data_IF_281351196119
#
_entry.id   IF_281351196119
#
_cell.length_a   1.000
_cell.length_b   1.000
_cell.length_c   1.000
_cell.angle_alpha   90.00
_cell.angle_beta   90.00
_cell.angle_gamma   90.00
#
_symmetry.space_group_name_H-M   'P 1'
#
loop_
_entity.id
_entity.type
_entity.pdbx_description
1 polymer ?
#
# COMPACT_ATOMS: atom_id res chain seq x y z
N UNK A 1 -9.10 -9.59 -6.31
CA UNK A 1 -8.95 -10.25 -7.03
C UNK A 1 -9.94 -11.64 -6.76
N UNK A 2 -9.89 -11.99 -5.29
CA UNK A 2 -10.50 -12.81 -4.40
C UNK A 2 -11.98 -13.08 -4.41
N UNK A 3 -11.93 -11.49 -4.02
CA UNK A 3 -13.46 -10.47 -4.24
C UNK A 3 -14.44 -10.59 -5.28
N UNK A 4 -13.63 -10.67 -5.95
CA UNK A 4 -14.33 -10.68 -7.74
C UNK A 4 -14.65 -11.94 -8.22
N UNK A 5 -13.33 -12.64 -7.83
CA UNK A 5 -13.73 -14.54 -8.11
C UNK A 5 -14.81 -15.03 -7.60
N UNK A 6 -15.05 -14.38 -6.17
CA UNK A 6 -15.38 -15.27 -5.33
C UNK A 6 -17.34 -14.72 -6.16
N UNK A 7 -17.42 -13.42 -5.98
CA UNK A 7 -18.61 -13.16 -6.38
C UNK A 7 -19.18 -14.00 -7.81
N UNK A 8 -18.39 -13.44 -8.83
CA UNK A 8 -18.58 -14.16 -9.83
C UNK A 8 -18.93 -16.41 -10.15
N UNK A 9 -18.15 -16.69 -9.47
CA UNK A 9 -18.15 -18.07 -9.07
C UNK A 9 -19.61 -18.21 -8.71
N UNK A 10 -19.95 -17.65 -7.55
CA UNK A 10 -21.54 -17.28 -6.66
C UNK A 10 -22.45 -17.15 -7.98
N UNK A 11 -22.38 -16.46 -9.05
CA UNK A 11 -23.24 -15.76 -9.76
C UNK A 11 -23.22 -16.77 -10.62
N UNK A 12 -22.42 -17.71 -10.99
CA UNK A 12 -22.41 -18.48 -12.08
C UNK A 12 -23.02 -19.79 -11.51
N UNK A 13 -23.44 -20.25 -10.06
CA UNK A 13 -24.32 -21.25 -9.51
C UNK A 13 -23.54 -22.15 -8.82
N UNK A 14 -21.83 -21.67 -8.46
CA UNK A 14 -21.24 -22.31 -8.03
C UNK A 14 -21.21 -22.21 -6.10
N UNK A 15 -20.61 -23.12 -5.27
CA UNK A 15 -21.05 -23.23 -3.94
C UNK A 15 -19.34 -23.28 -3.27
N UNK A 16 -19.37 -21.24 -2.68
CA UNK A 16 -18.17 -20.64 -2.84
C UNK A 16 -18.15 -20.55 -1.40
N UNK A 17 -16.84 -20.72 -1.03
CA UNK A 17 -16.23 -20.49 0.72
C UNK A 17 -15.61 -19.48 0.63
N UNK A 18 -15.53 -18.51 1.14
CA UNK A 18 -14.29 -17.28 0.83
C UNK A 18 -13.75 -17.28 2.43
N UNK A 19 -12.61 -17.27 2.89
CA UNK A 19 -11.97 -17.19 3.97
C UNK A 19 -10.90 -16.18 3.66
N UNK A 20 -10.88 -15.39 5.24
CA UNK A 20 -9.94 -14.14 5.38
C UNK A 20 -9.72 -14.11 6.50
N UNK A 21 -8.36 -14.14 6.76
CA UNK A 21 -7.28 -14.31 7.88
C UNK A 21 -7.74 -12.89 8.72
N UNK A 22 -7.97 -11.79 8.39
CA UNK A 22 -8.40 -10.70 8.77
C UNK A 22 -9.74 -10.59 9.24
N UNK A 23 -10.72 -9.74 10.25
CA UNK A 23 -11.48 -9.35 11.03
C UNK A 23 -12.66 -8.93 9.38
N UNK A 24 -12.26 -8.50 8.54
CA UNK A 24 -12.53 -8.20 7.51
C UNK A 24 -12.33 -7.97 6.30
N UNK A 25 -13.16 -8.14 4.93
CA UNK A 25 -12.38 -8.28 3.31
C UNK A 25 -12.44 -7.14 2.93
N UNK A 26 -11.19 -7.23 1.89
CA UNK A 26 -10.53 -6.27 1.10
C UNK A 26 -9.26 -6.49 0.99
N UNK A 27 -8.74 -6.57 2.34
CA UNK A 27 -7.13 -6.66 1.89
C UNK A 27 -6.69 -5.07 1.99
N UNK A 28 -5.85 -5.22 0.57
CA UNK A 28 -5.17 -4.00 0.09
C UNK A 28 -6.04 -2.58 0.16
N UNK A 29 -7.05 -3.01 -0.07
CA UNK A 29 -8.14 -1.54 -0.25
C UNK A 29 -8.50 -1.18 0.88
N UNK A 30 -8.89 -1.66 1.90
CA UNK A 30 -8.91 -1.67 3.41
C UNK A 30 -7.47 -1.01 3.76
N UNK A 31 -6.32 -1.36 3.78
CA UNK A 31 -5.01 0.02 4.19
C UNK A 31 -5.15 0.51 3.16
N UNK A 32 -5.15 1.05 1.96
CA UNK A 32 -5.09 1.56 1.50
C UNK A 32 -5.96 3.12 1.52
N UNK A 33 -7.21 2.60 2.04
CA UNK A 33 -8.36 4.05 2.24
C UNK A 33 -7.98 4.52 3.50
N UNK A 34 -6.83 3.98 4.21
CA UNK A 34 -6.62 5.04 5.31
C UNK A 34 -5.50 5.88 5.11
N UNK A 35 -5.18 6.17 3.56
CA UNK A 35 -4.61 7.12 2.95
C UNK A 35 -5.39 8.52 2.71
N UNK A 36 -5.35 9.70 2.65
CA UNK A 36 -6.28 10.26 2.43
C UNK A 36 -6.52 10.83 0.82
N UNK A 37 -7.15 10.91 0.65
CA UNK A 37 -7.54 10.61 -1.47
C UNK A 37 -8.18 9.34 -1.44
N UNK A 38 -7.32 8.63 -0.81
CA UNK A 38 -7.83 7.09 -1.60
C UNK A 38 -8.92 6.47 -0.56
N UNK A 39 -9.98 7.11 0.25
CA UNK A 39 -11.31 6.82 1.06
C UNK A 39 -12.05 5.97 0.14
N UNK A 40 -12.49 6.21 -1.05
CA UNK A 40 -12.86 5.80 -2.41
C UNK A 40 -12.37 4.18 -1.81
N UNK A 41 -11.66 3.66 -2.16
CA UNK A 41 -11.36 2.32 -1.92
C UNK A 41 -11.90 1.71 -0.73
N UNK A 42 -11.95 2.00 0.10
CA UNK A 42 -12.68 1.27 1.70
C UNK A 42 -14.01 1.22 1.28
N UNK A 43 -14.88 2.21 0.24
CA UNK A 43 -16.23 2.07 -0.16
C UNK A 43 -16.34 0.88 -1.50
N UNK A 44 -15.20 0.82 -2.16
CA UNK A 44 -15.17 -0.42 -3.48
C UNK A 44 -15.52 -1.41 -2.16
N UNK A 45 -14.26 -1.84 -1.12
CA UNK A 45 -14.38 -2.75 -0.34
C UNK A 45 -15.35 -3.37 -0.05
N UNK A 46 -16.18 -2.59 0.27
CA UNK A 46 -17.66 -3.15 1.29
C UNK A 46 -18.82 -3.49 -0.06
N UNK A 47 -18.40 -2.32 -1.24
CA UNK A 47 -19.45 -2.77 -2.25
C UNK A 47 -19.46 -4.41 -2.36
N UNK A 48 -18.18 -4.72 -2.51
CA UNK A 48 -17.57 -6.28 -2.94
C UNK A 48 -18.01 -7.07 -1.50
N UNK A 49 -17.69 -6.50 -0.66
CA UNK A 49 -18.72 -7.50 0.64
C UNK A 49 -19.83 -7.94 0.36
N UNK A 50 -20.70 -6.64 0.27
CA UNK A 50 -21.94 -6.71 -0.13
C UNK A 50 -22.23 -7.66 -1.50
N UNK A 51 -22.08 -7.40 -2.44
CA UNK A 51 -22.10 -8.68 -3.39
C UNK A 51 -21.70 -9.66 -3.27
N UNK A 52 -20.75 -10.06 -2.37
CA UNK A 52 -20.16 -11.48 -2.07
C UNK A 52 -21.42 -11.95 -0.97
N UNK A 53 -21.31 -11.47 -0.11
CA UNK A 53 -22.77 -11.95 0.66
C UNK A 53 -24.52 -11.91 0.12
N UNK A 54 -24.93 -11.22 -0.69
CA UNK A 54 -25.70 -11.51 -0.95
C UNK A 54 -25.56 -12.52 -2.42
N UNK A 55 -24.92 -12.56 -2.62
CA UNK A 55 -24.42 -14.12 -4.00
C UNK A 55 -24.76 -15.23 -3.26
N UNK A 56 -24.90 -15.51 -1.69
CA UNK A 56 -24.73 -16.60 -1.26
C UNK A 56 -23.19 -17.10 -0.72
N UNK A 57 -22.43 -16.44 -1.08
CA UNK A 57 -20.75 -17.05 -0.27
C UNK A 57 -20.79 -17.29 0.46
N UNK A 58 -20.38 -18.14 1.58
CA UNK A 58 -20.03 -18.42 2.86
C UNK A 58 -18.68 -17.55 3.26
N UNK A 59 -18.94 -16.46 3.77
CA UNK A 59 -17.42 -15.94 4.30
C UNK A 59 -17.44 -16.10 5.59
N UNK A 60 -16.34 -16.75 5.72
CA UNK A 60 -15.46 -17.01 7.06
C UNK A 60 -14.15 -16.07 7.54
N UNK A 61 -14.43 -14.97 8.18
CA UNK A 61 -13.79 -13.98 8.86
C UNK A 61 -12.85 -14.49 9.81
N UNK A 62 -11.52 -13.51 9.78
CA UNK A 62 -10.71 -14.13 11.18
C UNK A 62 -10.28 -15.97 11.09
N UNK A 63 -9.84 -16.06 9.85
CA UNK A 63 -10.23 -17.97 9.46
C UNK A 63 -8.75 -17.77 8.38
N UNK A 64 -7.43 -18.04 9.43
CA UNK A 64 -6.32 -18.41 8.18
C UNK A 64 -6.42 -19.54 8.16
N UNK A 65 -5.97 -20.21 6.56
CA UNK A 65 -6.16 -21.20 6.16
C UNK A 65 -4.86 -21.40 5.51
N UNK A 66 -4.29 -23.00 5.98
CA UNK A 66 -3.57 -23.73 5.90
C UNK A 66 -4.00 -25.35 4.96
N UNK A 67 -2.99 -25.91 4.63
CA UNK A 67 -3.25 -27.22 3.91
C UNK A 67 -4.22 -28.23 4.83
N UNK A 68 -3.33 -28.32 5.84
CA UNK A 68 -4.30 -28.91 6.97
C UNK A 68 -6.16 -28.52 6.99
N UNK A 69 -6.37 -27.38 7.26
CA UNK A 69 -7.61 -27.00 6.68
C UNK A 69 -8.27 -27.34 5.74
N UNK A 70 -7.63 -27.23 4.54
CA UNK A 70 -8.18 -27.42 3.28
C UNK A 70 -8.63 -28.90 3.24
N UNK A 71 -7.84 -29.88 3.76
CA UNK A 71 -7.79 -31.47 3.68
C UNK A 71 -8.87 -31.76 4.46
N UNK A 72 -9.03 -30.80 5.45
CA UNK A 72 -10.16 -31.47 6.63
C UNK A 72 -11.74 -30.85 5.98
N UNK A 73 -11.68 -29.75 5.44
CA UNK A 73 -12.73 -28.93 5.10
C UNK A 73 -13.51 -28.41 4.16
N UNK A 74 -12.07 -28.59 2.70
CA UNK A 74 -12.43 -28.74 1.66
C UNK A 74 -11.70 -29.67 0.78
N UNK A 75 -11.63 -30.79 1.09
CA UNK A 75 -10.91 -31.94 0.60
C UNK A 75 -11.06 -32.19 -1.37
N UNK A 76 -12.14 -31.62 -2.15
CA UNK A 76 -12.27 -32.16 -3.28
C UNK A 76 -12.68 -30.34 -4.03
N UNK A 77 -12.66 -29.72 -2.90
CA UNK A 77 -12.83 -28.54 -3.99
C UNK A 77 -11.60 -27.68 -4.32
N UNK A 78 -11.77 -26.92 -5.40
CA UNK A 78 -11.09 -26.14 -6.05
C UNK A 78 -10.39 -24.73 -5.33
N UNK A 79 -9.05 -25.06 -5.06
CA UNK A 79 -8.54 -23.97 -4.02
C UNK A 79 -8.07 -22.71 -5.27
N UNK A 80 -8.60 -21.84 -5.10
CA UNK A 80 -7.76 -20.16 -5.26
C UNK A 80 -7.64 -19.68 -4.36
N UNK A 81 -5.73 -19.37 -4.16
CA UNK A 81 -5.22 -18.58 -3.66
C UNK A 81 -5.01 -16.78 -3.92
N UNK A 82 -5.76 -16.37 -3.12
CA UNK A 82 -6.10 -14.70 -3.12
C UNK A 82 -5.00 -13.94 -2.16
N UNK A 83 -4.03 -14.27 -1.51
CA UNK A 83 -3.25 -14.07 -0.22
C UNK A 83 -2.78 -13.05 -0.45
N UNK A 84 -2.48 -12.19 -1.66
CA UNK A 84 -2.17 -10.92 -2.42
C UNK A 84 -0.52 -10.68 -1.63
N UNK A 85 0.03 -9.30 -1.19
CA UNK A 85 1.24 -8.85 -0.92
C UNK A 85 1.39 -8.68 0.75
N UNK A 86 2.59 -8.56 1.09
CA UNK A 86 3.18 -8.00 2.17
C UNK A 86 4.15 -6.64 1.45
N UNK A 87 5.12 -5.91 3.20
CA UNK A 87 5.83 -5.60 2.37
C UNK A 87 6.94 -6.01 2.10
N UNK A 88 7.66 -5.58 1.39
CA UNK A 88 9.25 -6.34 0.91
C UNK A 88 10.13 -5.48 1.68
N UNK A 89 11.08 -6.55 2.47
CA UNK A 89 11.92 -5.60 3.47
C UNK A 89 13.07 -5.91 2.22
N UNK A 90 14.05 -4.71 2.32
CA UNK A 90 15.10 -4.92 1.54
C UNK A 90 16.39 -5.09 2.64
N UNK A 91 17.57 -5.75 1.58
CA UNK A 91 18.95 -6.19 1.82
C UNK A 91 19.29 -5.10 2.35
N UNK A 92 19.21 -4.26 4.32
CA UNK A 92 19.86 -3.46 4.44
C UNK A 92 20.50 -3.69 5.51
N UNK A 93 21.69 -2.85 5.99
CA UNK A 93 22.29 -2.91 7.64
C UNK A 93 21.07 -2.09 8.64
N UNK A 94 21.07 -2.88 9.81
CA UNK A 94 20.44 -2.43 11.08
C UNK A 94 18.81 -2.91 10.81
N UNK A 95 18.07 -3.26 10.04
CA UNK A 95 17.07 -3.08 9.97
C UNK A 95 16.35 -4.30 10.65
N UNK A 96 17.10 -4.84 11.84
CA UNK A 96 16.46 -5.50 12.85
C UNK A 96 16.12 -4.25 14.17
N UNK A 97 16.48 -2.91 13.79
CA UNK A 97 16.36 -2.09 15.06
C UNK A 97 14.65 -1.69 15.78
N UNK A 98 14.49 -1.36 16.45
CA UNK A 98 13.18 -1.47 17.00
C UNK A 98 11.77 -0.51 16.61
N UNK A 99 12.92 0.44 16.05
CA UNK A 99 12.36 1.52 15.53
C UNK A 99 11.92 1.79 13.79
N UNK A 100 12.04 -0.03 13.46
CA UNK A 100 12.27 -0.21 12.11
C UNK A 100 10.70 -1.03 11.60
N UNK A 101 9.86 0.04 11.33
CA UNK A 101 8.61 -0.47 10.84
C UNK A 101 8.59 -0.62 8.72
N UNK A 102 7.42 -1.92 9.20
CA UNK A 102 6.51 -1.45 7.50
C UNK A 102 5.43 -0.84 7.59
N UNK A 103 4.96 -0.48 6.30
CA UNK A 103 3.93 0.27 6.24
C UNK A 103 2.54 -1.07 6.81
N UNK A 104 2.77 -2.09 7.01
CA UNK A 104 1.88 -2.67 7.83
C UNK A 104 1.77 -2.50 9.09
N UNK A 105 2.92 -2.45 9.63
CA UNK A 105 2.98 -1.91 11.09
C UNK A 105 2.09 -0.53 11.06
N UNK A 106 2.13 0.77 10.41
CA UNK A 106 2.12 1.19 10.12
C UNK A 106 0.64 1.84 10.32
N UNK A 107 0.06 0.92 8.88
CA UNK A 107 -1.38 1.68 8.40
C UNK A 107 -2.11 0.52 9.15
N UNK A 108 -1.93 -1.26 9.09
CA UNK A 108 -2.47 -2.00 9.66
C UNK A 108 -2.94 -1.98 11.24
N UNK A 109 -1.61 -2.05 11.78
CA UNK A 109 -1.15 -2.25 13.02
C UNK A 109 -1.26 -1.22 14.06
N UNK A 110 -1.37 0.29 13.51
CA UNK A 110 -1.47 1.35 13.81
C UNK A 110 -0.23 1.87 14.94
N UNK A 111 0.35 1.25 14.46
CA UNK A 111 1.96 1.74 15.50
C UNK A 111 2.38 3.22 15.65
N UNK A 112 2.18 3.63 16.88
CA UNK A 112 2.92 4.93 16.78
C UNK A 112 3.89 5.34 16.69
N UNK A 113 4.26 6.52 15.51
CA UNK A 113 5.48 6.95 15.17
C UNK A 113 5.88 8.32 15.55
N UNK A 114 7.28 8.76 15.95
CA UNK A 114 7.69 9.80 16.27
C UNK A 114 7.28 11.01 15.28
N UNK A 115 8.07 12.61 15.55
CA UNK A 115 8.15 13.11 14.89
C UNK A 115 8.78 13.61 13.94
N UNK A 116 9.87 12.58 13.81
CA UNK A 116 11.34 12.54 13.05
C UNK A 116 11.09 11.16 12.47
N UNK A 117 10.57 11.12 10.99
CA UNK A 117 10.63 9.86 9.87
C UNK A 117 11.16 9.69 9.12
N UNK A 118 11.99 8.97 8.82
CA UNK A 118 12.06 8.69 7.05
C UNK A 118 11.28 7.39 6.60
N UNK A 119 11.22 7.53 5.35
CA UNK A 119 10.08 6.51 4.90
C UNK A 119 11.66 6.33 3.53
N UNK A 120 11.65 4.84 3.89
CA UNK A 120 12.76 4.09 3.37
C UNK A 120 12.40 3.95 1.78
N UNK A 121 12.51 4.53 0.56
CA UNK A 121 11.98 3.77 -0.58
C UNK A 121 11.13 5.05 -1.23
N UNK A 122 12.29 5.98 -2.50
CA UNK A 122 10.80 6.83 -3.33
C UNK A 122 10.56 5.80 -4.27
N UNK A 123 9.47 5.40 -4.01
CA UNK A 123 8.42 3.97 -4.29
C UNK A 123 6.64 4.75 -4.35
N UNK A 124 5.98 4.28 -5.60
CA UNK A 124 4.84 5.13 -5.26
C UNK A 124 4.25 4.28 -3.85
N UNK A 125 4.19 3.57 -3.04
CA UNK A 125 4.45 3.17 -1.90
C UNK A 125 4.77 4.09 -0.55
N UNK A 126 6.25 4.83 -1.06
CA UNK A 126 6.97 5.68 -0.20
C UNK A 126 6.01 7.10 0.32
N UNK A 127 5.66 7.75 -1.22
CA UNK A 127 5.19 8.78 -1.37
C UNK A 127 3.90 8.73 -0.61
N UNK A 128 2.91 7.31 -1.03
CA UNK A 128 1.64 7.74 -0.13
C UNK A 128 1.73 7.44 1.89
N UNK A 129 3.12 6.65 2.07
CA UNK A 129 3.24 6.53 2.89
C UNK A 129 3.67 8.11 3.49
N UNK A 130 4.69 8.32 2.68
CA UNK A 130 4.70 10.37 3.46
C UNK A 130 3.69 11.20 3.53
N UNK A 131 2.79 11.09 2.65
CA UNK A 131 1.81 11.91 2.55
C UNK A 131 0.90 11.46 3.94
N UNK A 132 0.50 9.75 4.20
CA UNK A 132 -0.17 9.57 5.64
C UNK A 132 0.76 10.41 6.41
N UNK A 133 1.85 10.42 6.31
CA UNK A 133 2.50 10.68 7.74
C UNK A 133 2.34 11.84 7.86
N UNK A 134 2.21 13.11 6.91
CA UNK A 134 1.92 14.59 7.44
C UNK A 134 0.29 15.16 7.29
N UNK A 135 -0.43 14.07 6.76
CA UNK A 135 -1.81 14.15 7.26
C UNK A 135 -2.64 14.38 8.79
N UNK A 136 -2.78 15.18 9.66
CA UNK A 136 -3.10 15.26 10.88
C UNK A 136 -4.27 13.74 10.84
N UNK A 137 -4.08 13.25 12.10
CA UNK A 137 -5.36 12.45 12.06
C UNK A 137 -6.28 12.54 12.85
N UNK A 138 -6.68 13.69 12.87
CA UNK A 138 -7.78 14.59 13.31
C UNK A 138 -8.60 15.47 12.55
N UNK A 139 -7.99 15.70 11.17
CA UNK A 139 -8.36 16.50 10.18
C UNK A 139 -9.92 15.56 9.51
N UNK A 140 -10.81 16.56 9.40
CA UNK A 140 -12.21 16.12 9.22
C UNK A 140 -12.20 16.40 7.78
N UNK A 141 -12.90 15.51 6.87
CA UNK A 141 -13.14 15.93 5.42
C UNK A 141 -12.86 17.55 5.33
N UNK A 142 -12.27 17.67 4.22
CA UNK A 142 -12.26 18.89 4.01
C UNK A 142 -13.33 19.13 2.62
N UNK A 143 -13.67 20.08 2.97
CA UNK A 143 -14.88 20.55 1.78
C UNK A 143 -14.00 20.82 0.21
N UNK A 144 -14.93 21.10 -0.60
CA UNK A 144 -14.52 20.94 -1.89
C UNK A 144 -13.33 22.43 -1.95
N UNK A 145 -14.14 23.39 -1.37
CA UNK A 145 -13.65 24.63 -1.47
C UNK A 145 -11.90 24.86 -0.66
N UNK A 146 -12.33 24.69 0.39
CA UNK A 146 -11.01 24.61 1.07
C UNK A 146 -9.78 23.12 0.34
N UNK A 147 -10.01 22.13 0.22
CA UNK A 147 -9.81 21.22 -0.65
C UNK A 147 -9.03 22.51 -2.10
N UNK A 148 -9.33 23.12 -3.04
CA UNK A 148 -9.21 24.02 -3.94
C UNK A 148 -8.18 25.38 -3.57
N UNK A 149 -8.42 25.79 -2.48
CA UNK A 149 -8.25 26.93 -1.58
C UNK A 149 -6.50 26.28 -1.74
N UNK A 150 -6.77 25.41 -0.47
CA UNK A 150 -5.03 24.34 -0.32
C UNK A 150 -4.16 24.23 -1.47
N UNK A 151 -4.73 24.48 -2.96
CA UNK A 151 -3.88 24.07 -3.95
C UNK A 151 -3.95 25.11 -4.69
N UNK A 152 -4.12 26.63 -4.30
CA UNK A 152 -4.49 28.03 -4.56
C UNK A 152 -5.06 27.73 -5.82
N UNK A 153 -6.08 27.43 -6.18
CA UNK A 153 -7.19 26.98 -6.73
C UNK A 153 -8.61 27.92 -6.54
N UNK A 154 -9.12 29.15 -7.04
CA UNK A 154 -10.72 29.89 -6.73
C UNK A 154 -11.44 29.55 -7.64
N UNK A 155 -12.43 30.78 -7.44
CA UNK A 155 -13.71 30.28 -7.95
C UNK A 155 -13.00 31.00 -9.35
N UNK A 156 -13.31 30.62 -10.92
CA UNK A 156 -13.20 31.25 -11.97
C UNK A 156 -13.90 32.55 -12.04
N UNK A 157 -15.04 32.52 -11.45
CA UNK A 157 -15.96 33.68 -11.60
C UNK A 157 -15.21 34.75 -10.72
N UNK A 158 -14.69 34.44 -10.10
CA UNK A 158 -14.10 35.61 -9.15
C UNK A 158 -12.19 35.86 -9.44
N UNK A 159 -11.89 34.86 -9.60
CA UNK A 159 -10.42 34.50 -9.95
C UNK A 159 -9.95 34.85 -11.05
N UNK A 160 -9.24 35.54 -11.44
CA UNK A 160 -8.93 35.52 -13.68
C UNK A 160 -7.87 34.06 -13.51
N UNK A 161 -8.60 32.92 -14.38
CA UNK A 161 -8.03 31.43 -14.67
C UNK A 161 -8.58 30.65 -13.77
N UNK A 162 -8.97 31.42 -12.77
CA UNK A 162 -9.21 30.22 -11.34
C UNK A 162 -8.07 30.31 -10.28
N UNK A 163 -7.21 31.01 -11.00
CA UNK A 163 -5.98 30.93 -9.78
C UNK A 163 -5.90 32.14 -8.50
N UNK A 164 -5.71 31.69 -7.01
CA UNK A 164 -5.70 32.68 -6.03
C UNK A 164 -4.69 33.77 -6.37
N UNK A 165 -4.38 34.89 -6.07
CA UNK A 165 -3.79 35.92 -6.26
C UNK A 165 -2.78 35.45 -4.93
N UNK A 166 -2.97 34.34 -4.34
CA UNK A 166 -1.57 34.51 -3.19
C UNK A 166 -1.68 32.75 -3.52
N UNK A 167 0.14 32.78 -3.02
CA UNK A 167 0.56 31.28 -2.43
C UNK A 167 -0.32 31.13 -1.54
N UNK A 168 -0.92 29.99 -1.28
CA UNK A 168 -1.67 28.94 0.29
C UNK A 168 -0.30 29.13 1.39
N UNK A 169 -0.71 29.73 2.23
CA UNK A 169 0.10 29.16 3.67
C UNK A 169 -0.17 27.76 4.13
N UNK A 170 0.41 26.72 3.58
CA UNK A 170 0.18 25.46 3.96
C UNK A 170 0.99 25.73 5.31
N UNK A 171 -0.25 24.63 6.72
CA UNK A 171 0.54 24.62 7.70
C UNK A 171 2.31 24.20 8.00
N UNK A 172 2.59 24.34 8.64
CA UNK A 172 3.78 23.08 9.56
C UNK A 172 3.71 21.89 9.57
N UNK A 173 3.78 21.08 8.84
CA UNK A 173 3.63 19.74 9.14
C UNK A 173 4.21 19.47 10.59
N UNK A 174 3.27 18.69 11.24
CA UNK A 174 3.99 17.76 12.94
C UNK A 174 4.66 17.49 12.97
N UNK A 175 4.93 16.73 11.99
CA UNK A 175 6.16 15.67 11.82
C UNK A 175 7.36 16.35 10.71
N UNK A 176 8.82 15.91 11.17
CA UNK A 176 9.63 15.69 9.86
C UNK A 176 9.57 14.54 8.81
N UNK A 177 9.37 14.97 8.14
CA UNK A 177 9.39 13.47 7.26
C UNK A 177 10.45 13.34 6.32
N UNK A 178 11.75 12.36 5.97
CA UNK A 178 12.67 12.18 4.95
C UNK A 178 12.18 11.45 3.57
N UNK A 179 12.29 11.23 2.83
CA UNK A 179 11.62 10.14 1.51
C UNK A 179 12.72 10.17 0.97
N UNK A 180 14.14 8.97 1.23
CA UNK A 180 14.95 8.60 0.96
C UNK A 180 14.91 7.49 0.03
N UNK A 181 15.45 7.88 -1.48
CA UNK A 181 15.57 7.03 -2.36
C UNK A 181 16.63 6.52 -2.55
N UNK A 182 16.78 5.38 -1.89
CA UNK A 182 17.85 4.12 -1.48
C UNK A 182 18.08 3.76 -3.33
N UNK A 183 19.00 3.34 -3.29
CA UNK A 183 19.34 3.00 -4.92
C UNK A 183 19.20 1.43 -5.04
N UNK A 184 19.50 0.64 -3.97
CA UNK A 184 18.81 -0.97 -4.39
C UNK A 184 17.30 -0.86 -4.73
N UNK A 185 16.52 -0.20 -3.96
CA UNK A 185 15.16 0.19 -4.10
C UNK A 185 14.63 0.56 -5.68
N UNK A 186 15.80 1.45 -5.91
CA UNK A 186 15.28 2.48 -7.50
C UNK A 186 14.84 1.82 -8.77
N UNK A 187 14.91 0.64 -8.78
CA UNK A 187 14.60 -0.33 -10.55
C UNK A 187 12.87 -0.51 -10.47
N UNK A 188 12.19 -0.10 -9.33
CA UNK A 188 10.19 0.22 -8.97
C UNK A 188 10.24 0.70 -9.77
N UNK A 189 10.96 2.31 -10.35
CA UNK A 189 10.24 3.18 -10.59
C UNK A 189 9.37 3.53 -12.05
N UNK A 190 8.95 2.12 -12.71
CA UNK A 190 8.01 2.08 -14.00
C UNK A 190 7.03 2.28 -13.66
N UNK A 191 6.38 2.05 -12.61
CA UNK A 191 4.92 1.89 -12.67
C UNK A 191 3.60 2.63 -12.94
N UNK A 192 4.80 4.15 -12.47
CA UNK A 192 3.79 5.55 -12.84
C UNK A 192 4.05 6.41 -13.87
N UNK A 193 2.83 6.80 -14.79
CA UNK A 193 3.29 7.97 -15.78
C UNK A 193 4.08 8.86 -15.08
N UNK A 194 4.76 9.13 -15.64
CA UNK A 194 5.91 10.13 -15.12
C UNK A 194 5.42 11.51 -14.51
N UNK A 195 4.59 11.88 -15.41
CA UNK A 195 3.66 13.57 -14.75
C UNK A 195 3.26 13.46 -13.74
N UNK A 196 2.36 11.93 -13.60
CA UNK A 196 1.95 12.14 -11.96
C UNK A 196 3.36 12.07 -10.83
N UNK A 197 3.91 11.25 -11.06
CA UNK A 197 4.82 11.43 -10.52
C UNK A 197 5.71 12.69 -9.99
N UNK A 198 5.90 13.34 -10.71
CA UNK A 198 6.09 14.48 -10.66
C UNK A 198 5.45 15.48 -10.15
N UNK A 199 4.20 15.47 -10.09
CA UNK A 199 3.35 16.53 -9.65
C UNK A 199 3.24 15.83 -8.06
N UNK A 200 2.96 14.35 -7.32
CA UNK A 200 2.68 14.01 -6.49
C UNK A 200 4.59 14.61 -5.92
N UNK A 201 5.67 14.53 -6.31
CA UNK A 201 6.74 15.14 -5.81
C UNK A 201 6.89 16.62 -5.46
N UNK A 202 6.47 17.40 -5.86
CA UNK A 202 5.66 19.02 -5.99
C UNK A 202 5.11 19.02 -5.02
N UNK A 203 3.93 17.99 -4.76
CA UNK A 203 3.35 18.30 -3.94
C UNK A 203 3.96 18.15 -2.54
N UNK A 204 4.29 17.21 -2.38
CA UNK A 204 5.36 16.24 -1.15
C UNK A 204 6.39 17.77 -0.95
N UNK A 205 6.89 18.11 -1.37
CA UNK A 205 7.99 19.10 -1.29
C UNK A 205 7.31 21.01 -0.73
N UNK A 206 6.27 20.83 -1.34
CA UNK A 206 4.78 21.96 -0.97
C UNK A 206 4.89 21.88 0.57
N UNK A 207 4.47 20.34 1.04
CA UNK A 207 4.08 20.29 2.71
C UNK A 207 5.30 19.49 3.25
N UNK A 208 6.61 20.35 3.15
CA UNK A 208 7.29 19.88 3.99
C UNK A 208 8.24 19.04 4.02
N UNK A 209 7.60 17.98 3.34
CA UNK A 209 8.84 16.88 2.52
C UNK A 209 10.32 16.72 2.00
N UNK A 210 11.05 16.16 2.96
CA UNK A 210 12.01 16.31 2.44
C UNK A 210 12.80 14.93 1.80
N UNK A 211 12.75 14.88 0.47
CA UNK A 211 13.32 14.32 -0.84
C UNK A 211 14.43 14.16 -1.00
N UNK A 212 15.33 12.99 -0.86
CA UNK A 212 16.82 12.80 -0.93
C UNK A 212 16.79 11.61 -1.83
N UNK A 213 16.99 11.58 -2.68
CA UNK A 213 17.58 10.74 -4.44
C UNK A 213 18.89 10.19 -4.41
N UNK A 214 18.73 8.84 -4.94
CA UNK A 214 20.57 8.61 -4.91
C UNK A 214 21.49 8.26 -3.94
N UNK A 215 20.85 7.92 -2.70
CA UNK A 215 21.46 7.64 -1.83
C UNK A 215 21.42 5.74 -1.44
N UNK A 216 22.70 5.99 -0.81
CA UNK A 216 23.41 4.56 -0.40
C UNK A 216 23.35 4.44 1.36
N UNK A 217 22.55 3.58 2.10
CA UNK A 217 22.53 3.18 2.97
C UNK A 217 23.02 2.62 3.75
N UNK A 218 24.30 3.05 4.59
CA UNK A 218 25.61 2.13 5.32
C UNK A 218 25.30 1.63 6.42
N UNK A 219 24.60 2.41 7.02
CA UNK A 219 23.87 1.76 8.06
C UNK A 219 22.58 2.42 8.79
N UNK A 220 21.42 1.63 10.16
CA UNK A 220 20.66 1.95 10.31
C UNK A 220 20.37 1.93 12.16
N UNK A 221 20.56 2.78 12.80
CA UNK A 221 20.83 2.88 14.28
C UNK A 221 19.62 3.50 14.53
N UNK A 222 19.37 3.45 16.19
CA UNK A 222 18.19 3.44 16.82
C UNK A 222 17.63 4.99 16.72
N UNK A 223 18.30 6.13 16.64
CA UNK A 223 18.11 7.53 16.72
C UNK A 223 18.43 8.10 15.50
N UNK A 224 19.28 7.25 14.19
CA UNK A 224 19.46 8.05 13.09
C UNK A 224 20.05 6.85 11.90
N UNK A 225 20.03 7.27 10.50
CA UNK A 225 20.30 6.65 9.73
C UNK A 225 21.49 7.35 9.17
N UNK A 226 22.52 6.31 8.67
CA UNK A 226 24.02 7.04 8.10
C UNK A 226 24.18 6.76 6.28
N UNK A 227 24.20 7.23 5.63
CA UNK A 227 23.89 7.67 4.29
C UNK A 227 25.04 8.37 3.40
N UNK A 228 25.24 7.48 2.47
CA UNK A 228 26.05 8.30 1.39
C UNK A 228 25.42 8.55 0.14
N UNK A 229 25.96 9.50 -0.72
CA UNK A 229 25.48 10.26 -1.81
C UNK A 229 26.25 9.73 -3.17
N UNK A 230 25.55 9.79 -4.35
CA UNK A 230 26.09 9.67 -5.77
C UNK A 230 27.10 7.90 -5.82
N UNK A 231 27.62 8.31 -6.72
CA UNK A 231 28.48 6.79 -7.04
C UNK A 231 29.89 6.76 -6.20
N UNK A 232 30.26 8.10 -6.38
CA UNK A 232 31.47 8.34 -5.39
C UNK A 232 31.00 8.53 -3.90
N UNK A 233 31.36 7.69 -2.70
CA UNK A 233 31.32 7.84 -1.02
C UNK A 233 31.78 8.94 -0.72
N UNK A 234 30.94 10.46 -0.72
CA UNK A 234 31.24 10.91 -0.20
C UNK A 234 30.65 11.31 0.72
N UNK A 235 31.48 12.34 2.16
CA UNK A 235 31.01 12.02 3.31
C UNK A 235 30.04 11.84 3.81
N UNK A 236 29.69 10.70 4.76
CA UNK A 236 28.54 10.32 5.45
C UNK A 236 27.37 11.68 5.76
N UNK A 237 26.16 11.17 5.01
CA UNK A 237 25.32 12.38 5.79
C UNK A 237 24.39 11.74 6.76
N UNK A 238 23.75 12.34 7.85
CA UNK A 238 23.39 11.98 9.16
C UNK A 238 21.58 12.32 9.07
N UNK A 239 20.37 10.96 9.29
CA UNK A 239 19.49 11.80 9.11
C UNK A 239 19.13 10.94 10.74
N UNK A 240 18.80 12.16 11.70
CA UNK A 240 18.46 11.96 12.83
C UNK A 240 17.03 11.63 12.29
N UNK A 241 16.26 10.42 13.50
CA UNK A 241 14.78 9.66 13.16
C UNK A 241 14.27 9.26 14.24
N UNK A 242 13.23 9.10 14.79
CA UNK A 242 12.45 8.78 15.92
C UNK A 242 12.12 7.31 15.38
N UNK A 243 11.67 6.91 14.21
CA UNK A 243 11.15 5.94 13.32
C UNK A 243 11.47 5.62 12.22
N UNK A 244 11.37 4.90 11.20
CA UNK A 244 11.61 4.43 10.09
C UNK A 244 10.86 3.25 9.46
N UNK A 245 10.19 3.85 8.37
CA UNK A 245 9.10 3.20 7.53
C UNK A 245 9.62 2.35 6.60
N UNK A 246 9.70 1.46 5.88
CA UNK A 246 9.97 0.47 4.61
C UNK A 246 8.62 0.75 3.71
N UNK A 247 9.33 1.05 2.68
CA UNK A 247 8.43 1.40 1.42
C UNK A 247 9.11 0.93 0.32
N UNK A 248 10.27 -0.07 0.33
CA UNK A 248 10.69 -0.80 -0.77
C UNK A 248 9.74 -1.41 -1.87
N UNK A 249 8.57 -1.33 -1.56
CA UNK A 249 7.45 -2.45 -2.30
C UNK A 249 6.81 -3.47 -1.58
N UNK A 250 6.55 -4.27 -2.55
CA UNK A 250 5.78 -5.78 -2.23
C UNK A 250 6.20 -6.27 -2.37
N UNK A 251 6.10 -7.84 -1.93
CA UNK A 251 6.24 -9.33 -2.05
C UNK A 251 5.08 -10.15 -1.88
N UNK A 252 4.98 -11.09 -2.35
CA UNK A 252 3.91 -12.29 -2.71
C UNK A 252 3.33 -13.23 -1.54
N UNK A 253 2.30 -13.31 -0.78
CA UNK A 253 2.84 -13.71 0.55
C UNK A 253 2.27 -15.78 -0.28
N UNK A 254 3.71 -16.18 -0.70
CA UNK A 254 3.72 -17.00 -0.72
C UNK A 254 3.53 -18.78 0.26
N UNK A 255 3.46 -17.89 1.24
CA UNK A 255 3.53 -19.18 2.51
C UNK A 255 2.77 -20.45 1.95
N UNK A 256 1.27 -20.11 1.84
CA UNK A 256 -0.01 -21.10 1.30
C UNK A 256 0.28 -21.91 0.26
N UNK A 257 0.86 -21.11 -1.02
CA UNK A 257 1.03 -21.99 -2.30
C UNK A 257 2.15 -22.78 -2.60
N UNK A 258 3.05 -22.33 -1.01
CA UNK A 258 4.44 -23.24 -1.12
C UNK A 258 4.11 -24.22 -0.15
N UNK A 259 2.85 -24.57 0.55
CA UNK A 259 2.70 -25.24 1.91
C UNK A 259 1.71 -26.67 0.81
N UNK A 260 0.44 -25.73 0.55
CA UNK A 260 -0.11 -26.80 -0.57
C UNK A 260 0.63 -27.21 -1.80
N UNK A 261 1.66 -26.68 -2.49
CA UNK A 261 2.20 -27.42 -3.21
C UNK A 261 3.08 -28.56 -2.98
N UNK A 262 3.92 -28.24 -1.28
CA UNK A 262 4.20 -29.73 -0.57
C UNK A 262 3.53 -30.89 -0.35
N UNK A 263 2.10 -30.48 0.04
CA UNK A 263 1.13 -31.26 0.23
C UNK A 263 0.30 -31.80 -1.00
N UNK A 264 0.70 -31.45 -2.57
CA UNK A 264 0.06 -31.98 -3.61
C UNK A 264 -1.08 -31.79 -3.60
N UNK A 265 -1.73 -30.12 -3.11
CA UNK A 265 -3.03 -30.24 -3.07
C UNK A 265 -2.95 -28.56 -4.65
N UNK A 266 -3.84 -29.27 -5.58
CA UNK A 266 -3.81 -28.27 -6.27
C UNK A 266 -4.42 -27.03 -6.43
N UNK A 267 -4.01 -25.99 -6.92
CA UNK A 267 -4.25 -24.50 -6.39
C UNK A 267 -4.37 -23.49 -7.48
N UNK A 268 -5.08 -22.52 -7.68
CA UNK A 268 -4.91 -21.30 -8.64
C UNK A 268 -4.75 -20.01 -8.08
N UNK A 269 -3.61 -19.13 -8.76
CA UNK A 269 -3.21 -18.11 -8.05
C UNK A 269 -4.49 -16.97 -8.77
N UNK A 270 -4.32 -15.89 -7.72
CA UNK A 270 -5.61 -14.90 -7.83
C UNK A 270 -4.78 -13.22 -7.60
N UNK A 271 -4.48 -12.51 -8.32
CA UNK A 271 -4.50 -11.47 -8.42
C UNK A 271 -2.98 -10.57 -7.82
N UNK A 272 -2.39 -9.76 -7.35
CA UNK A 272 -1.05 -9.79 -6.91
C UNK A 272 -0.54 -10.40 -6.58
N UNK A 273 -0.62 -11.63 -6.10
CA UNK A 273 -0.16 -13.10 -5.71
C UNK A 273 0.66 -13.74 -7.24
N UNK A 274 -0.19 -13.46 -8.09
CA UNK A 274 0.11 -14.16 -9.57
C UNK A 274 0.97 -13.38 -10.51
N UNK A 275 0.94 -11.83 -10.46
CA UNK A 275 1.33 -11.10 -10.79
C UNK A 275 2.02 -10.25 -10.38
N UNK A 276 3.30 -10.03 -9.05
CA UNK A 276 3.43 -9.06 -8.26
C UNK A 276 3.87 -7.82 -9.19
N UNK A 277 4.21 -7.65 -10.44
CA UNK A 277 4.00 -5.99 -11.12
C UNK A 277 3.00 -5.36 -11.23
N UNK A 278 1.85 -5.96 -10.99
CA UNK A 278 0.00 -5.69 -10.89
C UNK A 278 -0.31 -5.56 -9.58
N UNK A 279 0.85 -5.31 -9.06
CA UNK A 279 0.33 -5.09 -7.06
C UNK A 279 -0.84 -3.66 -6.86
N UNK A 280 -0.73 -2.93 -7.61
CA UNK A 280 -1.10 -1.58 -7.33
C UNK A 280 -2.14 -1.56 -8.99
N UNK A 281 -2.27 -2.50 -9.75
CA UNK A 281 -3.26 -2.57 -11.05
C UNK A 281 -4.77 -3.16 -10.35
N UNK A 282 -5.55 -2.21 -10.12
CA UNK A 282 -7.31 -2.60 -9.20
C UNK A 282 -7.84 -2.95 -10.66
N UNK A 283 -8.07 -2.84 -11.66
CA UNK A 283 -8.78 -3.20 -13.00
C UNK A 283 -7.81 -4.38 -13.46
N UNK A 284 -6.50 -4.70 -13.28
CA UNK A 284 -6.12 -6.28 -13.66
C UNK A 284 -6.63 -6.99 -12.37
N UNK A 285 -6.41 -6.89 -10.85
CA UNK A 285 -6.71 -7.49 -10.09
C UNK A 285 -8.31 -8.17 -10.84
N UNK A 286 -9.15 -7.45 -10.63
CA UNK A 286 -10.51 -8.21 -10.99
C UNK A 286 -10.96 -8.16 -12.46
N UNK A 287 -10.40 -8.20 -13.35
CA UNK A 287 -10.01 -8.64 -14.56
C UNK A 287 -9.70 -10.18 -14.55
N UNK A 288 -8.47 -10.32 -13.56
CA UNK A 288 -8.07 -11.91 -13.47
C UNK A 288 -8.26 -12.19 -12.65
N UNK A 289 -9.42 -11.94 -11.72
CA UNK A 289 -10.50 -12.55 -10.68
C UNK A 289 -11.86 -13.06 -11.83
N UNK A 290 -12.57 -12.18 -12.52
CA UNK A 290 -13.45 -12.56 -13.66
C UNK A 290 -12.58 -13.52 -14.45
N UNK A 291 -11.64 -13.82 -14.93
CA UNK A 291 -11.31 -14.81 -15.70
C UNK A 291 -11.28 -16.03 -15.22
N UNK A 292 -10.34 -16.08 -13.76
CA UNK A 292 -10.55 -17.12 -13.14
C UNK A 292 -12.07 -17.92 -12.52
N UNK A 293 -12.60 -17.04 -12.52
CA UNK A 293 -14.31 -17.69 -12.02
C UNK A 293 -14.58 -18.18 -13.25
N UNK A 294 -14.32 -17.56 -14.47
CA UNK A 294 -15.06 -18.18 -15.96
C UNK A 294 -14.39 -19.33 -16.13
N UNK A 295 -13.25 -19.54 -15.85
CA UNK A 295 -12.33 -20.65 -15.90
C UNK A 295 -12.58 -22.28 -15.11
N UNK A 296 -13.88 -21.78 -14.02
CA UNK A 296 -14.05 -22.84 -13.20
C UNK A 296 -15.13 -23.74 -13.90
#
# INVERSE_FOLDING_TARGET
AGLMCAWAAARRGFRVTLCEARPMLGGGLIVASSIDGLESLGRLARLYETRVRNAGVDVRLSTAVDAAWIRENAPEHRVIVATGMRAAVPDLPGLDSPNVLTYEDLLVERQPVGRRVAVVGDTPLGRLIAQYLITPSDERERTPEEWLCAWGIGDPSRYRGGMLGFIPHLPEPFRTVYLLGERSIGEQRSLEPERFSRTTLQWLKMNGIQTVADINIEAIDPLQIRATYGKKHVSPDFFRVDHIILAAGFEPRRELCEELAREGIPYDEAGSIASPREALNLAWAFQQGLELAFAL
#
